data_IF_930408931319
#
_entry.id   IF_930408931319
#
_cell.length_a   1.000
_cell.length_b   1.000
_cell.length_c   1.000
_cell.angle_alpha   90.00
_cell.angle_beta   90.00
_cell.angle_gamma   90.00
#
_symmetry.space_group_name_H-M   'P 1'
#
loop_
_entity.id
_entity.type
_entity.pdbx_description
1 polymer ?
#
# COMPACT_ATOMS: atom_id res chain seq x y z
N UNK A 1 8.60 0.63 -16.41
CA UNK A 1 7.32 1.76 -16.13
C UNK A 1 6.97 1.99 -14.47
N UNK A 2 6.78 3.47 -14.32
CA UNK A 2 6.84 3.51 -12.51
C UNK A 2 5.09 2.97 -11.93
N UNK A 3 5.20 2.04 -11.86
CA UNK A 3 3.95 0.98 -11.57
C UNK A 3 3.10 1.84 -10.52
N UNK A 4 3.88 2.60 -9.31
CA UNK A 4 2.80 3.20 -8.25
C UNK A 4 2.33 4.29 -8.44
N UNK A 5 2.70 5.05 -9.56
CA UNK A 5 2.21 6.24 -10.08
C UNK A 5 0.50 6.01 -10.88
N UNK A 6 0.80 4.44 -11.50
CA UNK A 6 -0.55 3.85 -12.31
C UNK A 6 -0.99 3.83 -11.16
N UNK A 7 -0.89 2.83 -10.02
CA UNK A 7 -1.88 2.53 -9.05
C UNK A 7 -2.86 3.25 -8.49
N UNK A 8 -1.99 5.07 -8.10
CA UNK A 8 -2.42 5.82 -7.61
C UNK A 8 -3.40 6.48 -8.36
N UNK A 9 -3.60 6.59 -9.79
CA UNK A 9 -4.46 7.13 -10.50
C UNK A 9 -5.43 6.56 -10.85
N UNK A 10 -5.25 4.57 -11.26
CA UNK A 10 -6.21 3.96 -10.90
C UNK A 10 -6.97 3.93 -9.47
N UNK A 11 -6.68 4.52 -8.67
CA UNK A 11 -7.11 4.50 -7.59
C UNK A 11 -8.07 5.69 -7.34
N UNK A 12 -7.52 6.92 -7.68
CA UNK A 12 -8.25 8.08 -7.94
C UNK A 12 -9.39 8.22 -9.12
N UNK A 13 -8.98 7.59 -9.85
CA UNK A 13 -10.24 7.32 -11.06
C UNK A 13 -11.94 6.71 -10.61
N UNK A 14 -11.04 5.52 -9.81
CA UNK A 14 -12.18 4.90 -9.28
C UNK A 14 -12.78 6.08 -8.08
N UNK A 15 -12.15 6.66 -6.96
CA UNK A 15 -12.74 7.24 -6.22
C UNK A 15 -13.82 8.55 -6.97
N UNK A 16 -13.20 9.39 -7.78
CA UNK A 16 -13.82 10.28 -8.53
C UNK A 16 -15.38 9.65 -9.21
N UNK A 17 -15.19 8.66 -9.74
CA UNK A 17 -16.33 7.87 -10.31
C UNK A 17 -17.59 7.35 -8.69
N UNK A 18 -16.98 6.92 -7.88
CA UNK A 18 -17.60 6.64 -6.63
C UNK A 18 -18.38 8.51 -6.40
N UNK A 19 -17.28 9.17 -6.08
CA UNK A 19 -17.72 10.33 -5.92
C UNK A 19 -19.57 11.19 -6.65
N UNK A 20 -19.13 10.70 -7.85
CA UNK A 20 -19.93 11.43 -9.01
C UNK A 20 -20.92 10.32 -9.07
N UNK A 21 -20.91 9.18 -8.96
CA UNK A 21 -22.19 8.29 -9.03
C UNK A 21 -22.53 7.73 -9.96
N UNK A 22 -20.95 7.62 -11.07
CA UNK A 22 -21.01 6.93 -12.58
C UNK A 22 -20.62 5.81 -12.30
N UNK A 23 -19.78 5.05 -11.30
CA UNK A 23 -19.43 3.90 -11.32
C UNK A 23 -19.99 2.44 -11.59
N UNK A 24 -21.82 2.66 -11.59
CA UNK A 24 -22.34 1.58 -12.68
C UNK A 24 -22.38 1.82 -13.60
N UNK A 25 -22.30 2.98 -14.71
CA UNK A 25 -22.17 3.13 -15.75
C UNK A 25 -20.45 2.60 -16.31
N UNK A 26 -19.77 2.95 -15.50
CA UNK A 26 -18.26 2.34 -15.80
C UNK A 26 -17.69 1.21 -15.13
N UNK A 27 -19.05 0.10 -15.04
CA UNK A 27 -18.54 -0.99 -13.99
C UNK A 27 -17.27 -1.86 -15.02
N UNK A 28 -17.27 -2.01 -16.11
CA UNK A 28 -16.29 -2.48 -17.08
C UNK A 28 -14.69 -2.18 -16.86
N UNK A 29 -14.98 -0.66 -16.62
CA UNK A 29 -13.58 -0.09 -17.31
C UNK A 29 -12.88 0.04 -15.66
N UNK A 30 -13.96 0.26 -14.49
CA UNK A 30 -13.33 -0.24 -13.00
C UNK A 30 -13.30 -1.38 -12.97
N UNK A 31 -13.28 -2.63 -13.33
CA UNK A 31 -13.25 -3.89 -13.32
C UNK A 31 -11.89 -4.37 -13.70
N UNK A 32 -11.97 -3.83 -14.84
CA UNK A 32 -10.23 -4.18 -15.59
C UNK A 32 -9.14 -2.92 -14.90
N UNK A 33 -9.14 -1.70 -14.12
CA UNK A 33 -8.99 -1.02 -13.61
C UNK A 33 -8.26 -1.80 -12.09
N UNK A 34 -9.21 -2.47 -11.82
CA UNK A 34 -9.16 -2.97 -10.42
C UNK A 34 -8.23 -4.15 -10.44
N UNK A 35 -8.06 -5.28 -11.56
CA UNK A 35 -7.39 -6.11 -11.43
C UNK A 35 -5.79 -5.81 -12.06
N UNK A 36 -5.96 -4.62 -12.73
CA UNK A 36 -4.46 -3.79 -13.47
C UNK A 36 -3.77 -3.74 -12.16
N UNK A 37 -4.28 -2.72 -11.76
CA UNK A 37 -4.21 -2.36 -9.98
C UNK A 37 -3.54 -3.38 -9.36
N UNK A 38 -4.35 -4.68 -9.24
CA UNK A 38 -4.14 -5.63 -8.36
C UNK A 38 -2.60 -6.31 -8.72
N UNK A 39 -2.61 -6.82 -9.88
CA UNK A 39 -1.16 -7.03 -10.69
C UNK A 39 -0.26 -6.47 -10.58
N UNK A 40 -0.21 -4.66 -10.71
CA UNK A 40 0.55 -4.17 -10.42
C UNK A 40 1.08 -4.04 -8.99
N UNK A 41 0.52 -3.74 -8.03
CA UNK A 41 0.59 -4.01 -6.83
C UNK A 41 1.68 -5.82 -6.33
N UNK A 42 1.13 -6.65 -6.77
CA UNK A 42 2.07 -7.83 -6.88
C UNK A 42 3.26 -7.74 -7.67
N UNK A 43 3.43 -7.09 -8.61
CA UNK A 43 4.33 -7.17 -9.33
C UNK A 43 5.68 -5.77 -9.02
N UNK A 44 4.89 -4.92 -8.24
CA UNK A 44 5.90 -4.04 -7.70
C UNK A 44 7.00 -4.47 -7.06
N UNK A 45 8.19 -4.19 -6.98
CA UNK A 45 8.86 -4.15 -5.93
C UNK A 45 8.30 -3.09 -4.69
N UNK A 46 8.20 -3.42 -3.55
CA UNK A 46 8.07 -1.86 -2.62
C UNK A 46 9.29 -2.25 -1.60
N UNK A 47 9.89 -0.80 -1.87
CA UNK A 47 11.34 -0.37 -1.43
C UNK A 47 10.64 0.25 -0.24
N UNK A 48 11.73 -0.33 0.66
CA UNK A 48 11.55 0.51 2.03
C UNK A 48 13.22 0.99 2.50
N UNK A 49 13.00 2.09 3.23
CA UNK A 49 14.47 2.58 3.83
C UNK A 49 14.24 2.25 5.34
N UNK A 50 15.25 1.68 5.88
CA UNK A 50 15.28 1.75 7.72
C UNK A 50 16.80 2.11 8.03
N UNK A 51 16.96 3.01 9.28
CA UNK A 51 18.03 3.28 9.83
C UNK A 51 18.54 2.42 10.94
N UNK A 52 19.49 1.66 11.11
CA UNK A 52 19.88 0.76 11.93
C UNK A 52 20.87 1.41 13.15
N UNK A 53 21.09 1.12 13.83
CA UNK A 53 22.16 1.15 15.19
C UNK A 53 23.08 0.68 15.06
N UNK A 54 23.58 -0.42 14.77
CA UNK A 54 24.52 -1.64 14.73
C UNK A 54 24.14 -2.48 13.84
N UNK A 55 25.04 -2.81 12.85
CA UNK A 55 25.36 -3.90 11.52
C UNK A 55 25.19 -5.19 12.18
N UNK A 56 25.65 -5.65 13.56
CA UNK A 56 25.66 -6.54 14.33
C UNK A 56 23.71 -6.96 14.40
N UNK A 57 22.89 -5.70 14.48
CA UNK A 57 21.74 -6.10 15.37
C UNK A 57 20.38 -6.57 13.71
N UNK A 58 20.74 -7.93 13.88
CA UNK A 58 19.79 -8.84 12.58
C UNK A 58 18.81 -8.78 13.29
N UNK A 59 18.13 -7.98 14.42
CA UNK A 59 16.99 -8.57 15.37
C UNK A 59 15.96 -7.51 14.22
N UNK A 60 16.73 -5.93 14.75
CA UNK A 60 15.91 -4.78 13.67
C UNK A 60 15.50 -5.25 12.43
N UNK A 61 16.41 -5.75 11.46
CA UNK A 61 16.43 -6.03 10.44
C UNK A 61 15.34 -6.98 9.90
N UNK A 62 15.04 -8.05 10.48
CA UNK A 62 13.79 -9.31 10.50
C UNK A 62 12.71 -8.65 10.84
N UNK A 63 12.97 -7.99 12.04
CA UNK A 63 11.29 -6.98 12.34
C UNK A 63 10.86 -6.20 11.01
N UNK A 64 12.32 -5.13 10.60
CA UNK A 64 11.89 -4.62 9.69
C UNK A 64 11.37 -5.14 8.04
N UNK A 65 11.84 -6.07 7.80
CA UNK A 65 11.07 -7.06 6.81
C UNK A 65 9.85 -7.93 7.14
N UNK A 66 9.70 -8.11 8.10
CA UNK A 66 8.43 -8.60 8.35
C UNK A 66 7.16 -7.51 8.22
N UNK A 67 7.70 -6.02 8.89
CA UNK A 67 7.03 -5.08 8.96
C UNK A 67 6.33 -5.20 7.21
N UNK A 68 7.77 -4.60 6.50
CA UNK A 68 7.46 -4.24 5.03
C UNK A 68 6.33 -5.42 4.30
N UNK A 69 7.04 -7.01 4.27
CA UNK A 69 5.56 -7.27 3.88
C UNK A 69 4.46 -7.62 4.25
N UNK A 70 4.15 -7.53 5.64
CA UNK A 70 2.88 -7.27 6.17
C UNK A 70 1.91 -6.03 5.26
N UNK A 71 2.89 -4.89 5.46
CA UNK A 71 2.45 -3.71 4.68
C UNK A 71 2.08 -3.86 3.20
N UNK A 72 2.72 -4.71 2.31
CA UNK A 72 2.22 -5.21 0.87
C UNK A 72 1.51 -6.17 1.05
N UNK A 73 1.16 -7.16 1.90
CA UNK A 73 0.21 -7.98 1.86
C UNK A 73 -1.31 -7.20 2.75
N UNK A 74 -1.51 -6.27 3.64
CA UNK A 74 -2.55 -5.44 3.91
C UNK A 74 -3.03 -4.52 2.32
N UNK A 75 -1.92 -3.96 1.92
CA UNK A 75 -2.59 -3.26 1.17
C UNK A 75 -3.31 -4.34 -0.71
N UNK A 76 -2.66 -5.58 -0.79
CA UNK A 76 -3.43 -6.25 -1.18
C UNK A 76 -4.25 -7.33 -0.86
N UNK A 77 -4.39 -7.14 0.21
CA UNK A 77 -6.33 -7.59 1.25
C UNK A 77 -7.07 -6.48 0.97
N UNK A 78 -6.62 -5.30 1.38
CA UNK A 78 -7.48 -4.06 1.10
C UNK A 78 -7.96 -3.43 -0.48
N UNK A 79 -7.43 -4.35 -1.47
CA UNK A 79 -7.58 -4.07 -2.54
C UNK A 79 -8.72 -5.07 -3.30
N UNK A 80 -8.65 -6.16 -2.43
CA UNK A 80 -9.33 -7.49 -2.61
C UNK A 80 -10.51 -6.99 -2.18
N UNK A 81 -10.80 -6.49 -1.06
CA UNK A 81 -12.08 -5.61 -0.01
C UNK A 81 -12.67 -4.50 -0.82
N UNK A 82 -11.76 -3.77 -1.63
CA UNK A 82 -12.24 -2.69 -2.80
C UNK A 82 -12.75 -3.32 -3.71
N UNK A 83 -12.54 -4.30 -4.30
CA UNK A 83 -13.06 -4.96 -5.79
C UNK A 83 -14.02 -6.38 -4.96
N UNK A 84 -14.49 -6.54 -3.90
CA UNK A 84 -15.84 -7.33 -3.54
C UNK A 84 -16.71 -6.03 -3.02
N UNK A 85 -16.17 -4.74 -2.80
CA UNK A 85 -16.96 -3.81 -2.61
C UNK A 85 -17.72 -2.75 -4.47
N UNK A 86 -16.84 -2.93 -4.99
CA UNK A 86 -16.93 -2.88 -6.60
C UNK A 86 -17.74 -3.51 -7.33
N UNK A 87 -17.94 -4.89 -7.17
CA UNK A 87 -18.45 -5.66 -8.12
C UNK A 87 -19.85 -6.53 -7.38
N UNK A 88 -19.66 -6.50 -5.97
CA UNK A 88 -21.16 -6.55 -5.22
C UNK A 88 -21.80 -6.77 -5.80
N UNK A 89 -23.04 -7.47 -5.75
CA UNK A 89 -24.16 -7.24 -5.92
C UNK A 89 -25.03 -5.96 -4.77
N UNK A 90 -24.78 -6.10 -3.86
CA UNK A 90 -24.88 -5.24 -2.63
C UNK A 90 -23.95 -4.46 -2.03
N UNK A 91 -22.77 -4.16 -3.04
CA UNK A 91 -21.48 -3.22 -2.88
C UNK A 91 -21.65 -1.70 -1.88
N UNK A 92 -21.04 -1.63 -1.34
CA UNK A 92 -21.07 -0.59 -0.48
C UNK A 92 -20.01 0.79 -0.81
N UNK A 93 -20.57 1.48 -1.75
CA UNK A 93 -19.33 2.85 -2.09
C UNK A 93 -19.21 3.90 -1.16
N UNK A 94 -19.61 3.95 0.45
CA UNK A 94 -19.04 4.50 1.30
C UNK A 94 -17.82 3.85 1.71
N UNK A 95 -18.00 2.77 1.97
CA UNK A 95 -17.06 1.13 2.24
C UNK A 95 -15.52 1.53 1.53
N UNK A 96 -16.27 1.35 0.35
CA UNK A 96 -15.11 1.32 -1.44
C UNK A 96 -14.22 2.75 -1.07
N UNK A 97 -15.05 3.97 -0.80
CA UNK A 97 -14.34 5.41 -0.62
C UNK A 97 -13.27 5.37 0.75
N UNK A 98 -14.32 5.31 1.73
CA UNK A 98 -12.73 4.86 3.11
C UNK A 98 -11.96 3.71 2.53
N UNK A 99 -11.66 2.30 1.63
CA UNK A 99 -10.80 1.74 1.57
C UNK A 99 -9.39 2.61 0.55
N UNK A 100 -9.84 3.17 -0.08
CA UNK A 100 -9.08 4.32 -1.12
C UNK A 100 -8.86 5.11 -0.69
N UNK A 101 -9.12 5.56 -0.13
CA UNK A 101 -8.48 7.33 1.11
C UNK A 101 -7.58 6.58 2.12
N UNK A 102 -7.88 5.69 2.45
CA UNK A 102 -6.54 5.11 3.65
C UNK A 102 -5.60 4.66 2.34
N UNK A 103 -6.04 3.72 1.60
CA UNK A 103 -4.94 3.81 0.73
C UNK A 103 -3.98 4.79 -0.04
N UNK A 104 -4.63 5.59 -0.23
CA UNK A 104 -3.73 6.83 -0.54
C UNK A 104 -3.01 7.90 0.30
N UNK A 105 -4.03 8.22 1.25
CA UNK A 105 -2.91 8.68 2.81
C UNK A 105 -2.24 8.14 3.38
N UNK A 106 -1.87 6.96 3.33
CA UNK A 106 -0.83 6.44 4.07
C UNK A 106 0.18 5.73 2.83
N UNK A 107 0.11 6.33 1.86
CA UNK A 107 1.01 6.20 0.68
C UNK A 107 0.77 4.59 0.37
N UNK A 108 0.15 4.23 0.22
CA UNK A 108 -0.19 2.36 0.03
C UNK A 108 0.41 1.79 1.07
N UNK A 109 -0.55 1.82 2.19
CA UNK A 109 -0.22 1.53 3.41
C UNK A 109 1.97 1.48 4.08
N UNK A 110 2.51 1.99 3.23
CA UNK A 110 3.91 2.19 3.69
C UNK A 110 4.25 2.97 4.54
N UNK A 111 3.21 4.48 4.75
CA UNK A 111 3.30 5.03 6.02
C UNK A 111 3.16 4.43 7.38
N UNK A 112 2.79 3.23 7.50
CA UNK A 112 2.10 2.13 8.41
C UNK A 112 3.84 1.64 9.28
N UNK A 113 4.48 1.22 8.27
CA UNK A 113 5.65 0.64 8.54
C UNK A 113 7.05 2.01 8.58
N UNK A 114 6.90 3.17 8.10
CA UNK A 114 7.32 4.09 8.61
C UNK A 114 7.16 4.53 10.18
N UNK A 115 5.78 4.80 10.47
CA UNK A 115 5.62 5.27 11.84
C UNK A 115 6.18 4.23 12.91
N UNK A 116 6.21 2.71 12.70
CA UNK A 116 6.51 2.33 13.67
C UNK A 116 8.19 2.17 13.87
N UNK A 117 8.70 2.06 12.86
CA UNK A 117 10.47 2.29 12.67
C UNK A 117 11.13 3.65 13.30
N UNK A 118 9.77 4.26 13.43
CA UNK A 118 10.74 5.86 13.54
C UNK A 118 10.70 5.99 14.55
N UNK A 119 10.62 5.22 15.78
CA UNK A 119 11.09 5.37 17.17
C UNK A 119 12.31 4.49 17.46
N UNK A 120 12.59 4.16 16.61
CA UNK A 120 14.04 3.49 16.85
C UNK A 120 15.42 4.21 16.63
N UNK A 121 15.11 5.54 16.12
CA UNK A 121 15.99 6.58 16.37
C UNK A 121 16.36 7.13 17.97
N UNK A 122 15.88 6.96 18.79
CA UNK A 122 15.63 7.53 20.45
C UNK A 122 16.87 6.85 20.63
N UNK A 123 17.60 6.49 20.98
CA UNK A 123 19.17 5.92 21.77
C UNK A 123 20.49 6.24 21.53
N UNK A 124 20.53 7.59 21.90
CA UNK A 124 21.43 8.44 22.51
C UNK A 124 22.81 7.82 21.58
N UNK A 125 23.34 9.02 20.58
CA UNK A 125 24.89 8.60 20.40
C UNK A 125 25.14 7.79 19.28
N UNK A 126 24.58 7.21 18.04
CA UNK A 126 25.03 6.70 17.49
C UNK A 126 24.96 6.52 15.63
N UNK A 127 25.96 6.65 15.25
CA UNK A 127 26.25 6.64 13.65
C UNK A 127 24.93 5.95 12.94
N UNK A 128 23.95 6.41 12.30
CA UNK A 128 22.73 6.01 11.59
C UNK A 128 23.46 5.08 10.24
N UNK A 129 23.42 4.15 10.12
CA UNK A 129 23.40 3.50 8.61
C UNK A 129 22.34 3.17 8.08
N UNK A 130 22.54 3.67 6.31
CA UNK A 130 20.94 3.69 5.60
C UNK A 130 21.04 1.93 4.97
N UNK A 131 19.76 1.72 5.11
CA UNK A 131 20.04 -0.18 4.40
C UNK A 131 18.17 -0.01 3.81
N UNK A 132 18.53 -0.46 2.48
CA UNK A 132 17.09 -0.60 1.72
C UNK A 132 16.93 -2.62 1.94
N UNK A 133 15.59 -2.28 1.69
CA UNK A 133 14.74 -3.58 1.95
C UNK A 133 14.16 -3.76 0.74
N UNK A 134 14.25 -4.60 -0.10
CA UNK A 134 12.99 -5.12 -0.99
C UNK A 134 12.15 -6.13 -1.07
N UNK A 135 10.59 -5.84 -1.48
CA UNK A 135 9.74 -6.67 -0.98
C UNK A 135 8.76 -7.57 -2.11
N UNK A 136 9.54 -8.59 -2.21
CA UNK A 136 8.53 -9.33 -3.86
C UNK A 136 7.85 -10.38 -2.49
N UNK A 137 6.45 -9.98 -2.43
CA UNK A 137 4.93 -10.76 -1.92
C UNK A 137 4.25 -11.25 -3.22
#
# INVERSE_FOLDING_TARGET
MDYRSQIRQNLIYIQTSLQNGTHKEQKAIIHLMMEDTLQAVKDTEFTYQYNYVRETDKSHQKVFINLANKSKTKLIASLEDLRCELTGRNGNSKQALALIKKMLETNLCKNEVKNKVRNWTNTTNITVKNGLIRTSV
#
